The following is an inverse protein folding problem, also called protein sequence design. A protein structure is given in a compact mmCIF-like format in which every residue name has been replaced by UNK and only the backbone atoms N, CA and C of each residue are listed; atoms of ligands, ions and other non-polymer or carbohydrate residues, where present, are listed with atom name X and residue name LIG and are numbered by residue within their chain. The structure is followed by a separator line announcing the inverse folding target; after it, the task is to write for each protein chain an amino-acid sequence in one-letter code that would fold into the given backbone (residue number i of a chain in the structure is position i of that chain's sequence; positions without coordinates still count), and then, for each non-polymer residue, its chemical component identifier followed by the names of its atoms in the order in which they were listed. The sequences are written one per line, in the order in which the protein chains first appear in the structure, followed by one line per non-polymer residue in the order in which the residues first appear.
data_IF_838489648275
#
_entry.id   IF_838489648275
#
_cell.length_a   1.000
_cell.length_b   1.000
_cell.length_c   1.000
_cell.angle_alpha   90.00
_cell.angle_beta   90.00
_cell.angle_gamma   90.00
#
_symmetry.space_group_name_H-M   'P 1'
#
loop_
_entity.id
_entity.type
_entity.pdbx_description
1 polymer ?
#
# COMPACT_ATOMS: atom_id res chain seq x y z
N UNK A 1 12.69 18.10 -15.81
CA UNK A 1 12.25 16.91 -14.74
C UNK A 1 11.10 17.65 -14.42
N UNK A 2 9.94 16.66 -14.50
CA UNK A 2 8.25 16.96 -13.92
C UNK A 2 8.61 16.65 -12.42
N UNK A 3 8.36 17.34 -11.17
CA UNK A 3 7.93 16.94 -9.92
C UNK A 3 7.06 16.76 -10.05
N UNK A 4 6.27 15.80 -9.98
CA UNK A 4 5.08 15.73 -9.46
C UNK A 4 5.18 15.62 -7.72
N UNK A 5 3.27 16.31 -7.37
CA UNK A 5 3.05 16.69 -6.07
C UNK A 5 1.74 15.92 -5.67
N UNK A 6 1.96 14.72 -4.90
CA UNK A 6 1.16 14.11 -4.35
C UNK A 6 0.27 14.16 -3.52
N UNK A 7 -0.63 14.76 -2.87
CA UNK A 7 -1.72 15.61 -1.56
C UNK A 7 -2.50 13.97 -1.54
N UNK A 8 -2.81 13.47 -0.50
CA UNK A 8 -3.90 12.43 0.00
C UNK A 8 -4.14 13.33 0.86
N UNK A 9 -5.78 13.37 0.98
CA UNK A 9 -6.72 13.70 1.97
C UNK A 9 -7.73 13.28 2.51
N UNK A 10 -7.98 12.72 3.56
CA UNK A 10 -8.55 11.85 3.82
C UNK A 10 -10.26 12.85 4.24
N UNK A 11 -11.33 11.73 3.49
CA UNK A 11 -12.64 12.65 3.73
C UNK A 11 -13.66 12.04 4.35
N UNK A 12 -14.55 12.38 5.09
CA UNK A 12 -15.81 11.72 5.90
C UNK A 12 -16.90 11.84 4.72
N UNK A 13 -16.94 11.66 3.24
CA UNK A 13 -17.50 11.42 2.58
C UNK A 13 -17.81 10.38 1.34
N UNK A 14 -19.31 10.23 0.95
CA UNK A 14 -18.86 9.27 -0.23
C UNK A 14 -18.09 9.92 -1.49
N UNK A 15 -17.53 8.55 -2.56
CA UNK A 15 -16.80 9.25 -3.55
C UNK A 15 -17.82 10.38 -4.87
N UNK A 16 -18.86 9.87 -4.73
CA UNK A 16 -20.08 10.48 -5.51
C UNK A 16 -19.83 12.12 -4.88
N UNK A 17 -20.68 12.24 -3.41
CA UNK A 17 -20.56 13.55 -2.49
C UNK A 17 -19.21 14.19 -2.93
N UNK A 18 -18.02 14.04 -3.20
CA UNK A 18 -16.90 14.29 -2.92
C UNK A 18 -16.40 15.04 -4.20
N UNK A 19 -17.20 13.90 -5.54
CA UNK A 19 -17.00 14.30 -6.38
C UNK A 19 -18.22 15.64 -7.48
N UNK A 20 -19.43 15.31 -6.62
CA UNK A 20 -20.15 16.50 -6.81
C UNK A 20 -19.33 18.27 -6.45
N UNK A 21 -18.88 17.82 -4.91
CA UNK A 21 -18.29 18.97 -4.28
C UNK A 21 -17.46 19.85 -5.34
N UNK A 22 -16.11 18.86 -5.48
CA UNK A 22 -15.46 19.24 -6.78
C UNK A 22 -15.85 19.45 -7.91
N UNK A 23 -17.10 19.14 -8.52
CA UNK A 23 -17.32 19.41 -9.92
C UNK A 23 -17.65 20.92 -9.30
N UNK A 24 -18.97 20.89 -8.63
CA UNK A 24 -19.75 22.30 -7.89
C UNK A 24 -18.17 23.55 -7.90
N UNK A 25 -16.82 23.33 -7.67
CA UNK A 25 -16.01 24.35 -7.46
C UNK A 25 -15.30 24.52 -8.52
N UNK A 26 -15.40 23.90 -9.81
CA UNK A 26 -14.99 24.14 -10.88
C UNK A 26 -13.64 22.87 -11.32
N UNK A 27 -13.67 21.85 -10.60
CA UNK A 27 -11.98 20.91 -10.38
C UNK A 27 -12.92 20.12 -11.40
N UNK A 28 -12.47 19.79 -12.37
CA UNK A 28 -12.61 18.55 -12.93
C UNK A 28 -12.05 16.72 -12.51
N UNK A 29 -13.14 15.34 -12.38
CA UNK A 29 -12.25 14.67 -12.53
C UNK A 29 -11.43 14.18 -13.43
N UNK A 30 -9.87 13.72 -13.30
CA UNK A 30 -8.97 13.18 -14.41
C UNK A 30 -9.26 11.86 -14.49
N UNK A 31 -9.34 11.11 -13.30
CA UNK A 31 -9.15 9.48 -12.97
C UNK A 31 -9.54 9.32 -11.69
N UNK A 32 -10.35 8.23 -11.66
CA UNK A 32 -10.27 7.60 -10.56
C UNK A 32 -9.97 5.70 -10.37
N UNK A 33 -9.09 5.49 -9.19
CA UNK A 33 -8.74 4.21 -9.27
C UNK A 33 -8.98 4.08 -8.05
N UNK A 34 -9.01 2.91 -7.89
CA UNK A 34 -9.16 1.76 -6.52
C UNK A 34 -8.02 1.01 -6.14
N UNK A 35 -7.98 1.18 -5.08
CA UNK A 35 -6.28 0.72 -4.49
C UNK A 35 -6.95 -0.49 -3.35
N UNK A 36 -6.58 -1.93 -3.15
CA UNK A 36 -6.31 -2.28 -2.29
C UNK A 36 -5.50 -2.76 -2.06
N UNK A 37 -4.66 -2.39 -0.34
CA UNK A 37 -3.71 -2.84 0.48
C UNK A 37 -3.98 -3.79 1.40
N UNK A 38 -3.84 -5.25 1.38
CA UNK A 38 -3.36 -6.16 2.26
C UNK A 38 -1.98 -6.60 2.89
N UNK A 39 -1.63 -6.25 4.25
CA UNK A 39 -0.42 -6.03 4.86
C UNK A 39 -0.50 -7.71 5.89
N UNK A 40 0.81 -7.84 4.94
CA UNK A 40 0.68 -9.43 5.17
C UNK A 40 2.07 -9.45 6.39
N UNK A 41 2.09 -9.96 7.58
CA UNK A 41 3.04 -9.97 8.61
C UNK A 41 3.47 -11.97 8.85
N UNK A 42 4.54 -12.03 9.08
CA UNK A 42 5.16 -12.92 9.62
C UNK A 42 4.59 -13.56 11.17
N UNK A 43 4.13 -14.53 10.97
CA UNK A 43 4.24 -15.34 12.65
C UNK A 43 5.37 -15.32 13.02
N UNK A 44 5.60 -14.12 14.17
CA UNK A 44 7.30 -14.30 14.28
C UNK A 44 6.86 -13.81 15.84
N UNK A 45 7.30 -14.31 17.02
CA UNK A 45 7.23 -13.71 18.33
C UNK A 45 7.97 -12.12 18.62
N UNK A 46 8.82 -12.33 17.53
CA UNK A 46 9.81 -11.10 17.76
C UNK A 46 9.14 -9.83 17.16
N UNK A 47 8.42 -10.27 15.95
CA UNK A 47 7.23 -9.54 15.03
C UNK A 47 5.83 -9.25 15.89
N UNK A 48 5.73 -9.99 16.40
CA UNK A 48 4.35 -9.54 17.36
C UNK A 48 4.48 -8.64 18.53
N UNK A 49 5.58 -8.56 18.95
CA UNK A 49 6.31 -7.36 20.24
C UNK A 49 6.48 -6.10 19.23
N UNK A 50 6.61 -6.10 18.39
CA UNK A 50 7.03 -5.16 17.75
C UNK A 50 5.46 -4.04 18.04
N UNK A 51 5.76 -2.57 18.06
CA UNK A 51 4.61 -1.82 17.90
C UNK A 51 3.76 -1.80 16.28
N UNK A 52 2.74 -1.09 16.13
CA UNK A 52 1.92 -1.51 15.11
C UNK A 52 2.99 -0.86 13.87
N UNK A 53 2.94 0.56 14.03
CA UNK A 53 3.75 1.17 13.08
C UNK A 53 5.18 0.36 12.44
N UNK A 54 6.05 0.05 13.42
CA UNK A 54 6.91 -0.90 13.22
C UNK A 54 6.61 -2.37 12.71
N UNK A 55 5.46 -3.07 12.97
CA UNK A 55 4.96 -4.52 12.07
C UNK A 55 4.98 -3.99 10.57
N UNK A 56 4.39 -2.73 10.41
CA UNK A 56 4.30 -2.19 8.75
C UNK A 56 5.65 -1.84 7.83
N UNK A 57 6.68 -2.28 8.71
CA UNK A 57 7.52 -1.97 7.79
C UNK A 57 8.71 -3.49 7.67
N UNK A 58 7.90 -4.63 8.48
CA UNK A 58 8.14 -5.78 8.51
C UNK A 58 7.15 -6.82 7.18
N UNK A 59 6.15 -5.92 6.79
CA UNK A 59 4.90 -6.00 6.07
C UNK A 59 5.45 -6.89 4.48
N UNK A 60 5.09 -7.75 3.85
CA UNK A 60 5.10 -7.59 2.28
C UNK A 60 3.37 -7.24 2.43
N UNK A 61 3.14 -6.84 1.06
CA UNK A 61 1.88 -6.31 0.75
C UNK A 61 1.27 -6.55 -0.39
N UNK A 62 -0.26 -7.12 -0.41
CA UNK A 62 -0.69 -7.46 -1.40
C UNK A 62 -1.32 -6.30 -2.11
N UNK A 63 -0.54 -6.10 -3.08
CA UNK A 63 -1.48 -4.69 -3.52
C UNK A 63 -2.33 -5.04 -5.14
N UNK A 64 -3.55 -4.66 -5.14
CA UNK A 64 -4.02 -4.43 -6.68
C UNK A 64 -4.59 -3.00 -6.61
N UNK A 65 -3.86 -2.34 -7.85
CA UNK A 65 -4.56 -1.43 -8.65
C UNK A 65 -5.35 -1.46 -9.35
N UNK A 66 -6.53 -0.70 -9.44
CA UNK A 66 -7.45 -1.31 -10.97
C UNK A 66 -6.58 -0.90 -12.16
N UNK A 67 -6.44 -2.03 -12.96
CA UNK A 67 -6.16 -1.14 -14.24
C UNK A 67 -4.36 -1.50 -14.24
N UNK A 68 -3.70 -0.87 -13.31
CA UNK A 68 -2.26 -0.69 -12.91
C UNK A 68 -1.53 -2.17 -13.07
N UNK A 69 -1.56 -2.79 -11.33
CA UNK A 69 -0.96 -3.17 -10.88
C UNK A 69 -1.08 -4.79 -10.20
N UNK A 70 -1.32 -5.41 -9.95
CA UNK A 70 -1.38 -6.97 -8.78
C UNK A 70 -0.39 -7.40 -8.53
N UNK A 71 -0.04 -7.80 -7.14
CA UNK A 71 1.24 -8.59 -6.85
C UNK A 71 1.38 -8.45 -5.61
N UNK A 72 2.63 -8.66 -5.25
CA UNK A 72 3.76 -8.27 -3.94
C UNK A 72 4.40 -7.06 -4.36
N UNK A 73 4.04 -6.58 -3.04
CA UNK A 73 5.12 -5.05 -2.89
C UNK A 73 5.59 -5.03 -1.61
N UNK A 74 7.16 -5.00 -1.17
CA UNK A 74 7.95 -5.22 -0.17
C UNK A 74 8.70 -3.47 -0.27
N UNK A 75 8.61 -3.14 0.49
CA UNK A 75 9.45 -1.89 0.92
C UNK A 75 10.50 -1.88 2.16
N UNK A 76 11.77 -1.85 1.85
CA UNK A 76 12.97 -2.06 2.73
C UNK A 76 13.44 -0.43 2.77
N UNK A 77 13.34 0.14 3.95
CA UNK A 77 14.54 1.20 4.17
C UNK A 77 15.67 0.73 4.85
N UNK A 78 17.21 1.51 4.40
CA UNK A 78 18.12 0.40 5.06
C UNK A 78 19.27 2.02 5.22
N UNK A 79 19.19 2.58 6.50
CA UNK A 79 20.17 3.73 6.60
C UNK A 79 21.87 3.51 6.27
N UNK A 80 22.56 4.23 6.11
CA UNK A 80 23.85 4.02 5.87
C UNK A 80 24.67 4.84 6.47
N UNK A 81 24.99 4.46 7.76
CA UNK A 81 25.88 4.92 8.55
C UNK A 81 27.27 5.74 7.92
N UNK A 82 27.62 5.40 6.83
CA UNK A 82 28.90 6.23 6.16
C UNK A 82 28.55 7.15 5.17
N UNK A 83 27.79 7.12 4.81
CA UNK A 83 27.13 7.84 3.64
C UNK A 83 25.95 9.08 4.51
N UNK A 84 25.35 8.61 5.48
CA UNK A 84 24.23 9.33 6.54
C UNK A 84 23.43 9.32 5.73
N UNK A 85 22.53 8.48 4.71
CA UNK A 85 21.65 8.31 3.62
C UNK A 85 20.90 7.17 4.63
N UNK A 86 19.55 7.34 3.90
CA UNK A 86 18.76 6.53 4.03
C UNK A 86 18.43 5.83 2.60
N UNK A 87 18.55 4.76 2.16
CA UNK A 87 18.16 3.86 0.95
C UNK A 87 16.69 3.16 1.26
N UNK A 88 16.16 3.87 0.32
CA UNK A 88 14.62 2.96 0.42
C UNK A 88 14.61 2.13 -1.04
N UNK A 89 14.71 0.60 -0.88
CA UNK A 89 14.38 -0.40 -1.87
C UNK A 89 12.87 -0.56 -1.97
N UNK A 90 12.30 -0.64 -3.08
CA UNK A 90 11.08 -1.23 -3.44
C UNK A 90 11.21 -2.90 -4.42
N UNK A 91 10.84 -3.84 -3.95
CA UNK A 91 10.59 -4.91 -4.75
C UNK A 91 8.68 -5.36 -5.20
N UNK A 92 8.59 -5.43 -6.17
CA UNK A 92 7.41 -6.17 -6.95
C UNK A 92 7.65 -7.01 -7.60
N UNK A 93 6.74 -7.66 -7.51
CA UNK A 93 6.27 -9.35 -8.10
C UNK A 93 5.11 -9.68 -8.34
N UNK A 94 4.71 -9.63 -9.83
CA UNK A 94 3.35 -9.06 -10.32
C UNK A 94 2.82 -10.70 -9.94
N UNK A 95 1.62 -10.61 -9.70
CA UNK A 95 0.81 -11.67 -9.98
C UNK A 95 -0.35 -12.16 -10.38
N UNK A 96 -0.54 -13.15 -11.03
CA UNK A 96 -1.84 -13.53 -12.57
C UNK A 96 -3.13 -13.72 -10.98
N UNK A 97 -3.28 -14.46 -9.85
CA UNK A 97 -4.03 -14.36 -9.14
C UNK A 97 -3.52 -13.86 -7.81
N UNK A 98 -4.42 -12.96 -7.68
CA UNK A 98 -4.09 -12.44 -5.93
C UNK A 98 -4.47 -13.85 -4.75
N UNK A 99 -5.73 -14.18 -5.29
CA UNK A 99 -6.35 -14.76 -3.90
C UNK A 99 -5.04 -16.41 -3.56
N UNK A 100 -4.32 -16.78 -4.70
CA UNK A 100 -3.28 -17.55 -4.77
C UNK A 100 -2.27 -16.99 -4.08
N UNK A 101 -1.63 -15.99 -4.34
CA UNK A 101 -1.09 -15.07 -3.72
C UNK A 101 -1.06 -14.99 -2.60
N UNK A 102 -2.35 -14.49 -1.82
CA UNK A 102 -2.35 -14.66 -0.35
C UNK A 102 -2.21 -15.77 0.61
N UNK A 103 -2.70 -17.02 -0.63
CA UNK A 103 -2.96 -18.39 0.56
C UNK A 103 -1.24 -18.66 0.06
N UNK A 104 -0.59 -18.13 -0.50
CA UNK A 104 1.02 -18.63 -0.83
C UNK A 104 1.38 -17.84 0.66
N UNK A 105 1.63 -17.10 1.19
CA UNK A 105 1.53 -16.40 2.00
C UNK A 105 1.18 -16.71 3.42
N UNK A 106 0.05 -17.50 3.70
CA UNK A 106 -0.35 -18.14 4.65
C UNK A 106 0.64 -19.73 4.58
N UNK A 107 0.29 -20.21 3.56
CA UNK A 107 1.23 -21.51 3.66
C UNK A 107 2.76 -21.08 4.15
N UNK A 108 3.41 -19.97 4.27
CA UNK A 108 4.40 -19.12 5.13
C UNK A 108 4.41 -18.83 6.52
N UNK A 109 3.49 -18.88 6.62
CA UNK A 109 3.40 -18.39 8.42
C UNK A 109 2.74 -17.08 8.07
N UNK A 110 2.75 -16.32 7.27
CA UNK A 110 2.24 -14.91 7.44
C UNK A 110 0.84 -14.87 7.43
N UNK A 111 0.21 -13.96 8.04
CA UNK A 111 -1.11 -13.45 8.43
C UNK A 111 -1.64 -12.14 7.93
N UNK A 112 -2.80 -12.23 7.81
CA UNK A 112 -3.29 -10.59 7.23
C UNK A 112 -3.16 -10.00 8.77
N UNK A 113 -2.18 -8.50 8.61
CA UNK A 113 -2.40 -7.63 9.53
C UNK A 113 -3.03 -6.41 9.62
N UNK A 114 -3.24 -5.70 8.39
CA UNK A 114 -4.97 -4.54 8.23
C UNK A 114 -4.59 -4.69 6.68
N UNK A 115 -6.02 -4.28 6.24
CA UNK A 115 -6.83 -3.59 5.23
C UNK A 115 -6.37 -2.76 5.03
N UNK A 116 -5.92 -2.27 3.87
CA UNK A 116 -6.85 -0.89 3.30
C UNK A 116 -7.11 -1.11 1.79
N UNK A 117 -8.05 0.06 1.90
CA UNK A 117 -8.95 0.10 0.88
C UNK A 117 -9.21 1.43 0.49
N UNK A 118 -8.49 2.11 -0.62
CA UNK A 118 -8.25 3.15 -1.47
C UNK A 118 -9.57 3.67 -2.51
N UNK A 119 -10.09 4.72 -2.36
CA UNK A 119 -10.66 5.52 -3.58
C UNK A 119 -9.72 6.63 -4.48
N UNK A 120 -8.62 6.52 -5.21
CA UNK A 120 -7.49 7.64 -5.63
C UNK A 120 -8.35 8.44 -6.91
#
# INVERSE_FOLDING_TARGET
MIDEMQLTVQVNMSFQELDQVLTSKGLRKLNQKYQKDIFMIKNDENIDALADFEKLSHSIIIRDVENEFKGYLYKKSTYDIMTSSLKKQSIRVDLIDLEQGYHFLEALDYHKFLELNQDL
#
